data_IF_810536758936
#
_entry.id   IF_810536758936
#
_cell.length_a   1.000
_cell.length_b   1.000
_cell.length_c   1.000
_cell.angle_alpha   90.00
_cell.angle_beta   90.00
_cell.angle_gamma   90.00
#
_symmetry.space_group_name_H-M   'P 1'
#
loop_
_entity.id
_entity.type
_entity.pdbx_description
1 polymer ?
#
# COMPACT_ATOMS: atom_id res chain seq x y z
N UNK A 1 -6.80 -25.96 -5.59
CA UNK A 1 -6.08 -25.49 -5.92
C UNK A 1 -5.14 -26.38 -7.31
N UNK A 2 -4.58 -26.05 -7.98
CA UNK A 2 -4.01 -26.68 -8.61
C UNK A 2 -2.62 -26.06 -8.93
N UNK A 3 -1.75 -26.45 -8.18
CA UNK A 3 -0.31 -26.35 -7.31
C UNK A 3 0.79 -26.58 -8.51
N UNK A 4 0.17 -27.43 -9.71
CA UNK A 4 1.55 -27.69 -10.96
C UNK A 4 1.38 -26.62 -11.84
N UNK A 5 -0.27 -25.80 -11.99
CA UNK A 5 0.22 -24.88 -12.35
C UNK A 5 0.92 -23.56 -11.93
N UNK A 6 1.04 -23.26 -10.49
CA UNK A 6 2.08 -22.34 -10.00
C UNK A 6 3.47 -23.02 -9.92
N UNK A 7 4.13 -23.68 -9.97
CA UNK A 7 5.14 -24.65 -10.18
C UNK A 7 5.77 -24.25 -10.94
N UNK A 8 4.78 -24.48 -12.45
CA UNK A 8 5.20 -24.27 -13.89
C UNK A 8 5.23 -22.71 -14.31
N UNK A 9 4.24 -22.08 -13.41
CA UNK A 9 4.76 -20.24 -13.88
C UNK A 9 5.48 -19.88 -12.70
N UNK A 10 6.00 -20.22 -11.69
CA UNK A 10 7.31 -19.93 -10.65
C UNK A 10 8.25 -19.82 -11.53
N UNK A 11 8.32 -21.33 -12.14
CA UNK A 11 10.19 -21.89 -12.81
C UNK A 11 9.89 -21.50 -14.44
N UNK A 12 8.97 -20.34 -14.92
CA UNK A 12 9.43 -20.08 -16.29
C UNK A 12 9.10 -18.52 -16.05
N UNK A 13 8.55 -17.74 -14.88
CA UNK A 13 8.73 -16.45 -14.98
C UNK A 13 9.92 -16.41 -13.57
N UNK A 14 11.09 -17.46 -13.35
CA UNK A 14 11.52 -16.99 -11.89
C UNK A 14 11.44 -15.94 -10.71
N UNK A 15 9.84 -16.49 -10.59
CA UNK A 15 8.66 -15.43 -10.21
C UNK A 15 9.06 -15.69 -8.41
N UNK A 16 8.90 -14.54 -7.78
CA UNK A 16 9.22 -14.48 -6.05
C UNK A 16 7.95 -15.12 -6.10
N UNK A 17 7.43 -16.01 -6.14
CA UNK A 17 6.45 -17.29 -5.22
C UNK A 17 6.46 -18.30 -4.64
N UNK A 18 5.78 -18.12 -3.51
CA UNK A 18 6.11 -19.43 -2.31
C UNK A 18 4.53 -20.30 -2.01
N UNK A 19 4.94 -20.82 -1.20
CA UNK A 19 3.92 -22.13 -1.24
C UNK A 19 4.33 -22.43 0.51
N UNK A 20 2.62 -22.27 0.91
CA UNK A 20 2.28 -22.40 2.75
C UNK A 20 3.96 -21.64 3.49
N UNK A 21 3.96 -20.43 2.87
CA UNK A 21 4.33 -19.44 3.62
C UNK A 21 3.44 -18.56 4.75
N UNK A 22 4.26 -18.54 5.82
CA UNK A 22 4.19 -17.92 6.67
C UNK A 22 3.71 -16.18 6.88
N UNK A 23 2.35 -15.66 6.65
CA UNK A 23 2.33 -14.35 7.25
C UNK A 23 2.54 -13.65 8.57
N UNK A 24 3.04 -14.30 9.57
CA UNK A 24 3.31 -13.99 10.84
C UNK A 24 4.26 -12.69 10.75
N UNK A 25 5.39 -12.60 9.92
CA UNK A 25 6.44 -11.78 10.04
C UNK A 25 5.96 -10.44 8.84
N UNK A 26 4.38 -10.40 8.10
CA UNK A 26 4.19 -9.94 7.33
C UNK A 26 3.32 -8.61 7.71
N UNK A 27 2.70 -8.85 9.01
CA UNK A 27 1.76 -7.97 9.93
C UNK A 27 2.56 -7.59 11.02
N UNK A 28 2.15 -6.59 11.63
CA UNK A 28 3.04 -5.25 13.20
C UNK A 28 2.28 -6.28 14.53
N UNK A 29 0.82 -7.26 14.06
CA UNK A 29 0.84 -8.06 15.58
C UNK A 29 1.62 -9.36 15.49
N UNK A 30 2.50 -9.72 14.70
CA UNK A 30 3.35 -11.12 14.38
C UNK A 30 2.53 -12.36 14.35
N UNK A 31 1.11 -12.13 13.87
CA UNK A 31 0.50 -13.43 14.23
C UNK A 31 0.02 -13.70 12.50
N UNK A 32 -0.75 -15.01 12.71
CA UNK A 32 -1.03 -15.51 11.63
C UNK A 32 -1.04 -16.45 11.07
N UNK A 33 -1.17 -17.34 10.40
CA UNK A 33 -1.35 -18.76 9.47
C UNK A 33 -0.24 -18.32 8.42
N UNK A 34 -0.35 -19.57 7.68
CA UNK A 34 0.85 -19.90 6.26
C UNK A 34 -0.32 -19.46 5.28
N UNK A 35 -0.18 -18.67 4.20
CA UNK A 35 -1.32 -18.81 3.03
C UNK A 35 -0.51 -19.85 2.03
N UNK A 36 -1.67 -20.80 1.50
CA UNK A 36 -1.13 -21.76 0.64
C UNK A 36 -0.61 -21.14 -0.48
N UNK A 37 -0.69 -20.07 -1.10
CA UNK A 37 -0.11 -19.26 -2.35
C UNK A 37 -0.08 -17.97 -1.67
N UNK A 38 1.83 -17.12 -1.66
CA UNK A 38 2.21 -16.08 -1.37
C UNK A 38 3.22 -15.79 -2.79
N UNK A 39 2.59 -14.20 -3.46
CA UNK A 39 3.35 -13.81 -4.94
C UNK A 39 3.18 -12.62 -4.36
N UNK A 40 4.74 -12.11 -4.85
CA UNK A 40 5.51 -11.19 -4.60
C UNK A 40 6.32 -10.46 -5.82
N UNK A 41 4.88 -9.77 -6.79
CA UNK A 41 5.46 -9.34 -8.00
C UNK A 41 6.15 -8.09 -8.01
N UNK A 42 7.55 -8.42 -9.20
CA UNK A 42 8.47 -7.47 -9.29
C UNK A 42 8.19 -6.44 -10.14
N UNK A 43 6.98 -6.49 -11.40
CA UNK A 43 6.84 -5.65 -12.64
C UNK A 43 4.82 -6.12 -12.46
N UNK A 44 4.57 -5.14 -13.52
CA UNK A 44 2.97 -5.19 -13.98
C UNK A 44 3.06 -6.40 -14.58
N UNK A 45 3.99 -6.71 -15.90
CA UNK A 45 3.75 -7.88 -16.65
C UNK A 45 3.50 -9.28 -15.91
N UNK A 46 4.36 -9.48 -14.58
CA UNK A 46 4.27 -10.46 -14.01
C UNK A 46 3.39 -10.86 -13.48
N UNK A 47 2.64 -9.65 -12.94
CA UNK A 47 1.18 -9.07 -12.37
C UNK A 47 0.37 -9.21 -12.64
N UNK A 48 0.04 -9.30 -13.75
CA UNK A 48 -1.08 -9.46 -14.93
C UNK A 48 -1.12 -10.50 -15.21
N UNK A 49 0.05 -11.72 -15.55
CA UNK A 49 0.48 -13.04 -16.05
C UNK A 49 -0.33 -14.16 -14.85
N UNK A 50 0.11 -13.60 -13.93
CA UNK A 50 -0.11 -14.24 -12.74
C UNK A 50 -1.89 -14.19 -12.32
N UNK A 51 -2.48 -13.30 -12.41
CA UNK A 51 -3.51 -12.39 -12.16
C UNK A 51 -4.52 -13.73 -13.20
N UNK A 52 -4.04 -13.93 -14.40
CA UNK A 52 -4.78 -14.52 -15.43
C UNK A 52 -4.82 -16.64 -15.29
N UNK A 53 -3.54 -16.77 -14.27
CA UNK A 53 -3.66 -18.12 -13.98
C UNK A 53 -4.53 -18.43 -13.12
N UNK A 54 -4.96 -17.28 -11.72
CA UNK A 54 -6.25 -17.19 -10.99
C UNK A 54 -6.91 -16.90 -11.17
N UNK A 55 -8.05 -17.17 -11.67
CA UNK A 55 -9.52 -16.09 -12.00
C UNK A 55 -10.13 -16.28 -10.92
N UNK A 56 -10.43 -17.76 -10.73
CA UNK A 56 -11.68 -18.14 -9.73
C UNK A 56 -11.34 -18.35 -8.07
N UNK A 57 -9.71 -17.73 -7.99
CA UNK A 57 -9.11 -18.04 -6.39
C UNK A 57 -9.71 -17.12 -5.36
N UNK A 58 -9.77 -16.65 -4.56
CA UNK A 58 -9.78 -15.87 -3.52
C UNK A 58 -8.09 -15.15 -3.23
N UNK A 59 -7.97 -14.12 -3.86
CA UNK A 59 -7.09 -13.24 -3.25
C UNK A 59 -7.25 -12.05 -2.45
N UNK A 60 -6.47 -11.82 -1.67
CA UNK A 60 -5.62 -11.04 -0.58
C UNK A 60 -4.88 -10.34 -1.19
N UNK A 61 -4.85 -8.80 -1.16
CA UNK A 61 -3.55 -7.90 -1.13
C UNK A 61 -3.52 -7.06 0.05
N UNK A 62 -1.91 -7.71 -0.15
CA UNK A 62 -1.44 -7.09 1.63
C UNK A 62 -0.71 -5.61 1.18
N UNK A 63 -0.77 -4.60 1.83
CA UNK A 63 0.08 -3.49 2.46
C UNK A 63 1.50 -3.40 3.35
N UNK A 64 1.59 -2.73 4.18
CA UNK A 64 2.63 -2.90 4.79
C UNK A 64 2.14 -3.88 6.28
N UNK A 65 0.71 -4.23 6.38
CA UNK A 65 0.35 -5.23 7.50
C UNK A 65 0.00 -3.97 8.81
N UNK A 66 0.34 -2.91 8.88
CA UNK A 66 -0.03 -2.39 10.42
C UNK A 66 -1.46 -1.94 10.81
N UNK A 67 -2.34 -2.66 9.75
CA UNK A 67 -3.53 -2.34 10.32
C UNK A 67 -4.45 -4.01 10.22
N UNK A 68 -3.71 -5.24 10.22
CA UNK A 68 -4.16 -6.50 9.25
C UNK A 68 -4.06 -7.05 11.27
N UNK A 69 -5.34 -8.17 11.22
CA UNK A 69 -5.05 -9.08 12.26
C UNK A 69 -5.04 -10.58 10.99
N UNK A 70 -4.16 -11.32 11.12
CA UNK A 70 -4.36 -12.76 10.21
C UNK A 70 -4.78 -13.59 11.03
N UNK A 71 -5.55 -14.31 10.56
CA UNK A 71 -6.10 -15.60 10.98
C UNK A 71 -5.01 -16.99 10.94
N UNK A 72 -5.19 -17.29 12.16
CA UNK A 72 -3.72 -18.66 11.57
C UNK A 72 -4.54 -19.71 10.78
N UNK A 73 -5.69 -19.91 10.75
CA UNK A 73 -6.64 -20.94 9.61
C UNK A 73 -7.01 -19.84 8.08
N UNK A 74 -6.04 -20.46 7.75
CA UNK A 74 -6.35 -19.13 5.94
C UNK A 74 -7.07 -20.01 5.02
N UNK A 75 -6.71 -21.50 4.69
CA UNK A 75 -7.64 -22.33 3.83
C UNK A 75 -6.60 -22.00 2.30
N UNK A 76 -7.05 -22.32 1.67
CA UNK A 76 -6.48 -22.12 0.22
C UNK A 76 -6.53 -20.69 -0.08
N UNK A 77 -5.88 -19.69 0.19
CA UNK A 77 -5.97 -18.36 0.09
C UNK A 77 -4.39 -18.09 -0.86
N UNK A 78 -4.81 -16.90 -1.77
CA UNK A 78 -4.11 -16.25 -2.40
C UNK A 78 -3.95 -15.05 -1.87
N UNK A 79 -1.88 -15.04 -1.18
CA UNK A 79 -1.73 -13.56 -0.74
C UNK A 79 -1.21 -12.98 -2.13
N UNK A 80 -0.79 -11.57 -2.45
CA UNK A 80 -0.52 -10.77 -3.23
C UNK A 80 -0.13 -9.52 -2.74
N UNK A 81 1.46 -9.43 -2.19
CA UNK A 81 2.16 -8.13 -1.83
C UNK A 81 3.04 -7.84 -2.84
N UNK A 82 2.83 -6.45 -3.54
CA UNK A 82 3.61 -5.65 -4.44
C UNK A 82 4.95 -5.29 -4.21
N UNK A 83 5.93 -6.18 -4.77
CA UNK A 83 7.39 -5.72 -4.75
C UNK A 83 8.07 -4.67 -5.07
N UNK A 84 9.34 -4.23 -4.76
CA UNK A 84 10.04 -2.97 -4.35
C UNK A 84 9.73 -2.02 -5.93
N UNK A 85 9.95 -2.35 -7.05
CA UNK A 85 9.34 -1.87 -8.12
C UNK A 85 8.23 -1.01 -8.40
N UNK A 86 7.03 -1.14 -7.56
CA UNK A 86 5.79 -0.43 -6.96
C UNK A 86 6.20 0.16 -5.98
N UNK A 87 7.16 0.91 -5.42
CA UNK A 87 7.69 1.63 -4.39
C UNK A 87 8.45 3.03 -4.69
N UNK A 88 8.50 3.13 -6.52
CA UNK A 88 9.11 4.31 -7.02
C UNK A 88 8.27 5.36 -6.40
N UNK A 89 9.41 6.63 -6.29
CA UNK A 89 8.10 8.27 -5.93
C UNK A 89 9.55 9.06 -6.86
N UNK A 90 8.09 9.63 -7.58
CA UNK A 90 8.99 10.87 -8.43
C UNK A 90 8.03 12.00 -8.65
N UNK A 91 8.67 13.19 -9.11
CA UNK A 91 8.03 14.36 -9.39
C UNK A 91 7.24 14.40 -10.85
N UNK A 92 5.82 14.58 -11.26
CA UNK A 92 5.34 14.99 -11.90
C UNK A 92 5.37 16.12 -12.80
N UNK A 93 5.26 16.98 -11.93
CA UNK A 93 5.23 18.17 -12.66
C UNK A 93 5.47 19.19 -11.48
N UNK A 94 5.12 20.53 -10.98
CA UNK A 94 5.77 21.68 -10.06
C UNK A 94 5.23 21.19 -8.66
N UNK A 95 3.67 21.00 -8.48
CA UNK A 95 3.02 20.89 -7.56
C UNK A 95 2.73 19.06 -6.87
N UNK A 96 3.01 17.98 -7.93
CA UNK A 96 2.49 16.67 -8.12
C UNK A 96 3.31 15.60 -8.16
N UNK A 97 3.10 15.37 -7.40
CA UNK A 97 3.89 13.76 -7.56
C UNK A 97 3.48 12.52 -7.19
N UNK A 98 4.10 11.07 -8.28
CA UNK A 98 3.44 9.98 -7.86
C UNK A 98 4.25 9.09 -7.12
N UNK A 99 3.54 8.25 -6.27
CA UNK A 99 4.18 7.07 -5.60
C UNK A 99 3.71 5.88 -5.68
N UNK A 100 4.24 5.29 -6.07
CA UNK A 100 4.15 3.47 -6.34
C UNK A 100 3.19 3.13 -4.79
N UNK A 101 2.25 2.28 -5.02
CA UNK A 101 1.42 2.07 -3.52
C UNK A 101 1.75 1.16 -3.01
N UNK A 102 3.13 0.29 -3.12
CA UNK A 102 3.88 0.07 -2.04
C UNK A 102 5.00 0.21 -1.55
N UNK A 103 5.15 2.03 -1.54
CA UNK A 103 5.89 2.64 -0.98
C UNK A 103 5.06 2.99 0.62
N UNK A 104 6.23 3.09 1.49
CA UNK A 104 5.57 3.59 2.82
C UNK A 104 5.42 4.78 3.13
N UNK A 105 4.65 5.23 3.68
CA UNK A 105 4.03 6.74 3.79
C UNK A 105 4.81 7.66 4.15
N UNK A 106 5.65 7.34 5.20
CA UNK A 106 6.85 7.99 5.52
C UNK A 106 7.37 8.53 4.17
N UNK A 107 8.21 7.74 3.70
CA UNK A 107 8.95 7.35 2.34
C UNK A 107 8.12 8.60 1.88
N UNK A 108 6.93 8.48 1.11
CA UNK A 108 6.09 9.89 0.79
C UNK A 108 6.09 11.03 1.15
N UNK A 109 6.17 11.33 2.40
CA UNK A 109 6.34 12.52 3.58
C UNK A 109 7.71 12.85 3.25
N UNK A 110 8.87 12.14 3.38
CA UNK A 110 9.77 12.32 3.06
C UNK A 110 10.56 13.14 1.81
N UNK A 111 10.06 12.49 0.96
CA UNK A 111 10.21 12.75 -0.53
C UNK A 111 9.53 13.92 -0.96
N UNK A 112 8.28 13.76 -0.49
CA UNK A 112 7.64 15.80 -0.48
C UNK A 112 8.51 16.71 0.05
N UNK A 113 9.02 16.40 1.20
CA UNK A 113 9.27 17.51 2.19
C UNK A 113 10.66 17.52 1.46
N UNK A 114 11.39 16.78 0.97
CA UNK A 114 12.74 17.40 0.16
C UNK A 114 12.46 17.88 -0.83
N UNK A 115 11.31 17.78 -1.99
CA UNK A 115 10.61 18.86 -2.84
C UNK A 115 10.18 20.17 -2.36
N UNK A 116 9.87 20.36 -1.29
CA UNK A 116 8.98 21.43 -0.88
C UNK A 116 7.80 21.61 -0.88
N UNK A 117 7.38 20.36 -0.99
CA UNK A 117 5.99 20.21 -1.24
C UNK A 117 5.17 19.76 -0.05
N UNK A 118 4.72 20.75 0.66
CA UNK A 118 3.53 20.99 1.32
C UNK A 118 2.57 19.87 1.88
N UNK A 119 1.89 19.34 2.53
CA UNK A 119 0.46 18.59 2.73
C UNK A 119 0.37 17.07 2.88
N UNK A 120 1.33 16.87 2.58
CA UNK A 120 1.89 15.34 2.93
C UNK A 120 2.95 14.84 4.29
N UNK A 121 2.63 16.28 5.04
CA UNK A 121 3.28 15.46 6.58
C UNK A 121 2.69 14.74 7.51
N UNK A 122 1.53 14.97 7.12
CA UNK A 122 0.71 13.75 8.00
C UNK A 122 0.79 12.60 7.91
N UNK A 123 1.54 11.86 6.40
CA UNK A 123 2.05 10.44 6.35
C UNK A 123 3.28 9.87 6.93
N UNK A 124 4.02 10.73 7.23
CA UNK A 124 4.99 10.48 8.44
C UNK A 124 4.88 10.14 9.77
N UNK A 125 3.78 10.06 10.63
CA UNK A 125 2.71 9.49 10.57
C UNK A 125 2.04 8.32 10.90
N UNK A 126 1.49 8.11 9.87
CA UNK A 126 0.93 6.77 9.22
C UNK A 126 1.82 5.86 9.04
N UNK A 127 1.68 4.60 9.98
CA UNK A 127 2.71 3.37 9.65
C UNK A 127 1.79 2.64 8.39
N UNK A 128 2.01 2.69 7.69
CA UNK A 128 1.64 2.26 6.40
C UNK A 128 2.10 1.80 5.04
N UNK A 129 1.63 1.46 3.75
CA UNK A 129 1.96 2.40 2.42
C UNK A 129 1.06 2.65 1.91
N UNK A 130 1.02 3.33 0.51
CA UNK A 130 0.31 4.26 -0.09
C UNK A 130 -0.88 3.30 0.05
N UNK A 131 -0.78 2.19 -0.50
CA UNK A 131 -2.15 1.27 -1.32
C UNK A 131 -2.87 0.87 0.26
N UNK A 132 -2.30 1.10 0.70
CA UNK A 132 -3.28 0.44 2.40
C UNK A 132 -3.66 1.79 2.92
N UNK A 133 -3.08 2.64 3.39
CA UNK A 133 -3.37 4.17 3.14
C UNK A 133 -5.03 4.34 2.32
N UNK A 134 -4.56 4.62 1.02
CA UNK A 134 -5.64 5.15 0.28
C UNK A 134 -6.58 4.02 0.36
N UNK A 135 -7.11 2.97 0.41
CA UNK A 135 -7.96 1.58 0.97
C UNK A 135 -8.73 2.19 2.05
N UNK A 136 -8.02 2.86 3.43
CA UNK A 136 -8.20 3.21 4.33
C UNK A 136 -8.65 4.78 4.37
N UNK A 137 -8.65 5.49 3.60
CA UNK A 137 -8.62 6.69 3.76
C UNK A 137 -7.91 7.05 5.29
N UNK A 138 -6.70 6.73 5.14
CA UNK A 138 -5.81 6.65 6.39
C UNK A 138 -5.68 8.52 6.85
N UNK A 139 -5.95 9.08 7.85
CA UNK A 139 -5.57 9.69 8.27
C UNK A 139 -4.84 10.21 9.49
N UNK A 140 -4.55 11.28 10.07
CA UNK A 140 -4.20 12.12 11.46
C UNK A 140 -3.89 13.66 11.29
N UNK A 141 -4.28 13.66 12.30
CA UNK A 141 -4.11 15.51 12.61
C UNK A 141 -4.73 16.59 11.85
N UNK A 142 -5.98 16.09 11.21
CA UNK A 142 -6.87 16.61 10.43
C UNK A 142 -6.65 16.71 9.33
N UNK A 143 -6.14 15.49 8.74
CA UNK A 143 -5.51 15.57 7.32
C UNK A 143 -5.82 13.70 6.80
N UNK A 144 -6.28 13.78 5.72
CA UNK A 144 -6.88 12.49 5.11
C UNK A 144 -6.15 12.65 3.51
N UNK A 145 -5.99 11.05 3.30
CA UNK A 145 -5.42 10.80 2.27
C UNK A 145 -6.14 11.57 0.97
N UNK A 146 -7.32 11.53 0.63
CA UNK A 146 -8.60 12.59 0.19
C UNK A 146 -8.16 13.77 -0.10
N UNK A 147 -8.00 14.18 0.74
CA UNK A 147 -7.46 15.45 0.46
C UNK A 147 -6.20 16.05 -0.66
N UNK A 148 -5.81 14.95 -1.02
CA UNK A 148 -4.06 15.35 -1.42
C UNK A 148 -4.18 14.37 -2.54
N UNK A 149 -5.03 13.30 -2.84
CA UNK A 149 -5.47 12.41 -3.70
C UNK A 149 -5.88 13.50 -4.87
N UNK A 150 -4.99 13.01 -6.30
CA UNK A 150 -5.73 13.36 -7.65
C UNK A 150 -6.38 12.21 -8.23
N UNK A 151 -5.36 11.12 -8.30
CA UNK A 151 -6.15 10.19 -9.19
C UNK A 151 -5.15 8.44 -8.37
N UNK A 152 -5.71 7.70 -9.07
CA UNK A 152 -4.79 6.04 -8.44
C UNK A 152 -4.85 5.30 -10.40
N UNK A 153 -4.31 4.75 -10.34
CA UNK A 153 -3.51 3.92 -11.01
C UNK A 153 -3.92 2.41 -10.63
N UNK A 154 -4.61 1.37 -11.37
CA UNK A 154 -5.23 0.16 -10.85
C UNK A 154 -5.11 -1.11 -11.78
N UNK A 155 -5.07 -2.39 -11.08
CA UNK A 155 -4.93 -3.36 -11.93
C UNK A 155 -6.43 -4.10 -11.32
N UNK A 156 -7.26 -4.66 -12.01
CA UNK A 156 -8.32 -5.48 -11.42
C UNK A 156 -8.01 -7.13 -11.56
N UNK A 157 -8.35 -8.52 -10.84
CA UNK A 157 -7.98 -9.23 -10.85
C UNK A 157 -8.27 -10.15 -12.13
N UNK A 158 -8.77 -9.62 -13.27
CA UNK A 158 -8.51 -10.16 -14.46
C UNK A 158 -7.51 -9.62 -15.39
N UNK A 159 -6.57 -8.61 -14.56
CA UNK A 159 -5.42 -7.89 -15.50
C UNK A 159 -5.72 -6.79 -16.26
N UNK A 160 -6.95 -6.30 -16.39
CA UNK A 160 -7.37 -4.82 -16.98
C UNK A 160 -6.43 -3.44 -16.22
N UNK A 161 -5.85 -2.94 -16.54
CA UNK A 161 -5.26 -1.44 -15.91
C UNK A 161 -6.06 -0.46 -15.85
N UNK A 162 -6.68 0.10 -15.07
CA UNK A 162 -7.08 1.14 -15.70
C UNK A 162 -6.81 2.76 -14.68
N UNK A 163 -7.26 3.73 -14.99
CA UNK A 163 -6.97 5.25 -13.74
C UNK A 163 -8.24 5.63 -13.34
N UNK A 164 -8.21 5.69 -11.90
CA UNK A 164 -9.65 5.82 -11.14
C UNK A 164 -9.15 7.71 -10.95
N UNK A 165 -10.03 8.53 -10.85
CA UNK A 165 -10.16 9.90 -10.20
C UNK A 165 -10.26 10.35 -9.22
N UNK A 166 -9.48 10.69 -7.96
CA UNK A 166 -10.05 11.01 -6.93
C UNK A 166 -11.62 11.62 -6.72
N UNK A 167 -11.96 12.17 -7.74
CA UNK A 167 -13.68 12.77 -7.15
C UNK A 167 -14.69 11.76 -7.51
N UNK A 168 -14.19 10.41 -8.43
CA UNK A 168 -14.58 9.62 -8.56
C UNK A 168 -15.24 8.37 -7.62
N UNK A 169 -14.26 8.68 -6.48
CA UNK A 169 -14.23 7.68 -5.34
C UNK A 169 -15.22 8.32 -4.33
N UNK A 170 -15.46 7.86 -3.66
CA UNK A 170 -16.44 7.60 -2.30
C UNK A 170 -15.38 7.19 -1.04
N UNK A 171 -15.19 8.59 -0.20
CA UNK A 171 -14.39 8.41 1.16
C UNK A 171 -15.07 8.53 2.24
N UNK A 172 -15.19 6.99 2.55
CA UNK A 172 -15.65 7.53 4.38
C UNK A 172 -14.78 7.51 5.74
N UNK A 173 -15.21 7.21 7.06
CA UNK A 173 -14.46 7.47 7.70
C UNK A 173 -13.31 5.80 7.51
N UNK A 174 -12.25 5.49 7.58
CA UNK A 174 -11.64 4.34 7.50
C UNK A 174 -12.06 3.52 5.95
N UNK A 175 -12.58 4.64 5.25
CA UNK A 175 -13.02 3.22 3.79
C UNK A 175 -12.97 4.09 2.53
N UNK A 176 -13.24 3.29 1.58
CA UNK A 176 -13.69 4.19 0.35
C UNK A 176 -14.26 3.19 -0.11
N UNK A 177 -15.05 3.69 -1.12
CA UNK A 177 -16.29 2.67 -2.19
C UNK A 177 -15.87 1.72 -3.24
N UNK A 178 -14.40 1.84 -3.36
CA UNK A 178 -13.85 0.95 -4.25
C UNK A 178 -13.82 -0.28 -3.97
N UNK A 179 -14.32 -1.27 -5.29
CA UNK A 179 -14.15 -2.77 -5.55
C UNK A 179 -12.61 -3.53 -4.56
N UNK A 180 -12.91 -4.40 -3.79
CA UNK A 180 -12.08 -5.65 -2.98
C UNK A 180 -11.16 -6.10 -4.63
N UNK A 181 -11.33 -6.43 -5.27
CA UNK A 181 -10.77 -7.21 -6.53
C UNK A 181 -9.80 -5.78 -7.36
N UNK A 182 -9.69 -4.99 -6.51
CA UNK A 182 -8.35 -3.88 -7.46
C UNK A 182 -7.22 -3.60 -6.37
N UNK A 183 -6.32 -4.01 -7.41
CA UNK A 183 -4.73 -3.60 -6.63
C UNK A 183 -4.77 -2.46 -7.20
N UNK A 184 -4.24 -1.58 -5.98
CA UNK A 184 -3.59 -0.30 -6.59
C UNK A 184 -2.13 -0.18 -6.87
N UNK A 185 -1.61 0.53 -8.18
CA UNK A 185 -0.30 0.00 -8.40
C UNK A 185 0.27 1.48 -8.15
N UNK A 186 -0.23 2.76 -8.45
CA UNK A 186 0.85 4.16 -8.24
C UNK A 186 -0.74 5.08 -7.65
N UNK A 187 -0.35 6.21 -7.22
CA UNK A 187 -1.07 7.25 -6.66
C UNK A 187 -0.93 8.10 -7.05
N UNK A 188 -1.41 9.10 -7.43
CA UNK A 188 -1.25 11.03 -7.89
C UNK A 188 -1.66 11.74 -6.67
N UNK A 189 -0.74 12.75 -6.11
CA UNK A 189 -1.25 13.54 -5.31
C UNK A 189 -0.93 14.71 -5.65
N UNK A 190 -1.71 16.02 -5.29
CA UNK A 190 -1.32 17.23 -5.79
C UNK A 190 -0.99 17.93 -3.93
N UNK A 191 0.22 18.17 -4.17
CA UNK A 191 0.08 19.20 -2.97
C UNK A 191 0.47 20.67 -3.50
N UNK A 192 0.77 21.98 -2.32
CA UNK A 192 1.05 22.95 -2.12
C UNK A 192 2.86 23.51 -2.31
N UNK A 193 3.34 24.24 -2.31
CA UNK A 193 4.93 24.48 -2.95
C UNK A 193 5.14 25.46 -1.11
N UNK A 194 5.96 25.17 -0.82
CA UNK A 194 6.54 25.69 0.75
C UNK A 194 7.84 25.49 0.46
N UNK A 195 8.37 26.26 1.68
CA UNK A 195 9.83 25.69 2.23
C UNK A 195 10.04 24.41 3.04
N UNK A 196 10.96 24.03 2.37
CA UNK A 196 11.29 22.31 2.91
C UNK A 196 11.59 22.98 4.58
N UNK A 197 12.43 23.58 4.81
CA UNK A 197 12.52 24.11 6.76
C UNK A 197 10.94 23.87 7.16
N UNK A 198 10.04 25.02 6.46
CA UNK A 198 8.81 24.59 7.35
C UNK A 198 8.12 23.25 7.67
N UNK A 199 8.43 22.56 6.39
CA UNK A 199 7.58 21.26 6.17
C UNK A 199 8.28 20.37 6.82
N UNK A 200 9.80 20.21 7.14
CA UNK A 200 10.12 19.40 7.94
C UNK A 200 9.82 20.16 9.86
N UNK A 201 9.94 21.26 10.17
CA UNK A 201 9.27 21.57 11.36
C UNK A 201 7.97 21.23 11.71
N UNK A 202 7.22 20.82 10.42
CA UNK A 202 5.89 20.79 10.79
C UNK A 202 5.73 18.86 11.03
N UNK A 203 6.30 18.13 10.46
CA UNK A 203 6.72 16.98 10.52
C UNK A 203 7.19 16.49 11.97
N UNK A 204 8.35 17.41 12.41
CA UNK A 204 9.00 17.31 13.70
C UNK A 204 7.67 17.22 14.96
N UNK A 205 6.79 18.88 14.73
CA UNK A 205 5.64 18.97 15.40
C UNK A 205 5.00 17.84 15.48
N UNK A 206 4.26 17.09 14.56
CA UNK A 206 3.38 15.78 13.95
C UNK A 206 3.64 14.44 15.15
N UNK A 207 4.91 14.55 14.71
CA UNK A 207 5.96 13.09 15.37
C UNK A 207 5.48 13.62 17.26
N UNK A 208 6.57 14.98 17.74
CA UNK A 208 6.50 15.14 18.65
C UNK A 208 4.51 14.63 19.82
N UNK A 209 3.58 14.93 18.84
CA UNK A 209 2.38 14.81 19.23
C UNK A 209 1.85 13.60 19.02
N UNK A 210 2.31 13.23 18.20
CA UNK A 210 2.07 11.45 18.32
C UNK A 210 2.40 11.03 18.98
N UNK A 211 3.94 11.48 19.42
CA UNK A 211 4.62 10.66 20.51
C UNK A 211 4.38 11.03 22.29
N UNK A 212 3.67 11.67 22.30
CA UNK A 212 3.20 12.31 23.57
C UNK A 212 1.55 11.37 23.70
N UNK A 213 0.61 11.21 22.72
CA UNK A 213 -0.32 11.03 22.59
C UNK A 213 -0.60 9.07 22.95
N UNK A 214 0.34 8.48 21.90
CA UNK A 214 0.26 6.90 21.61
C UNK A 214 1.85 6.57 21.76
N UNK A 215 1.57 5.57 22.72
CA UNK A 215 2.91 4.52 22.78
C UNK A 215 3.66 4.04 21.59
N UNK A 216 5.32 4.47 21.48
CA UNK A 216 5.95 4.64 20.75
C UNK A 216 6.09 3.26 20.44
N UNK A 217 6.12 2.51 21.52
CA UNK A 217 6.40 0.87 20.77
C UNK A 217 4.73 0.49 20.76
N UNK A 218 4.45 -0.80 19.36
CA UNK A 218 3.51 -1.31 19.06
C UNK A 218 2.59 -1.99 20.13
N UNK A 219 1.23 -1.63 19.79
CA UNK A 219 0.21 -2.13 20.73
C UNK A 219 0.67 -3.44 21.22
N UNK A 220 1.48 -4.42 20.71
CA UNK A 220 1.79 -5.53 20.97
C UNK A 220 2.76 -5.69 22.42
N UNK A 221 3.48 -4.46 23.19
CA UNK A 221 3.97 -4.66 23.97
C UNK A 221 3.21 -4.04 25.73
N UNK A 222 2.01 -3.76 25.79
CA UNK A 222 1.01 -3.67 26.21
C UNK A 222 0.82 -5.33 27.07
#
# INVERSE_FOLDING_TARGET
MNMQEFKIFKDQNNSNLKFDFSLKNLNWMNIGGSAKVFFKPENLKELISFLKIVPKYKKHVLGAGSNLLISEKLGEKIFIKLGKNFSNISLIDDNKLIAGCSSLDKNVSDFACENGLSGLEFLSCIPGSVGGGIRMNSGCFGSEFKDFLVSIQVVDFEGRVSSIRAKDIIFGYRECNLPYDLIFLSATFECKKSNKELIRKEIERLKKIKESSQPLLSLIHI
#
